data_IF_880208122269
#
_entry.id   IF_880208122269
#
_cell.length_a   1.000
_cell.length_b   1.000
_cell.length_c   1.000
_cell.angle_alpha   90.00
_cell.angle_beta   90.00
_cell.angle_gamma   90.00
#
_symmetry.space_group_name_H-M   'P 1'
#
loop_
_entity.id
_entity.type
_entity.pdbx_description
1 polymer ?
#
# COMPACT_ATOMS: atom_id res chain seq x y z
N UNK A 1 -24.26 7.21 -1.30
CA UNK A 1 -24.24 7.84 -0.26
C UNK A 1 -22.66 7.93 0.59
N UNK A 2 -22.16 9.32 1.22
CA UNK A 2 -20.93 9.12 1.24
C UNK A 2 -20.03 8.25 1.79
N UNK A 3 -19.11 8.07 1.08
CA UNK A 3 -18.37 7.42 2.00
C UNK A 3 -17.16 7.39 2.92
N UNK A 4 -17.49 7.48 4.17
CA UNK A 4 -16.77 7.60 5.80
C UNK A 4 -16.18 7.00 5.90
N UNK A 5 -15.18 7.51 6.26
CA UNK A 5 -13.80 6.45 7.19
C UNK A 5 -14.44 5.84 8.17
N UNK A 6 -15.76 6.07 9.11
CA UNK A 6 -16.39 4.56 10.15
C UNK A 6 -17.32 3.79 8.92
N UNK A 7 -17.71 4.09 7.94
CA UNK A 7 -18.29 3.12 7.24
C UNK A 7 -17.55 1.98 6.68
N UNK A 8 -16.28 2.80 6.11
CA UNK A 8 -15.28 1.90 5.35
C UNK A 8 -14.40 0.79 6.24
N UNK A 9 -14.58 1.09 7.36
CA UNK A 9 -13.82 0.07 9.02
C UNK A 9 -14.96 -0.85 8.79
N UNK A 10 -16.75 -0.73 9.07
CA UNK A 10 -17.39 -1.37 9.25
C UNK A 10 -17.51 -2.61 8.21
N UNK A 11 -17.59 -1.93 6.56
CA UNK A 11 -17.49 -2.75 5.60
C UNK A 11 -15.87 -3.75 5.97
N UNK A 12 -14.88 -3.14 6.08
CA UNK A 12 -13.90 -3.93 6.11
C UNK A 12 -13.63 -5.04 7.18
N UNK A 13 -14.39 -4.60 8.37
CA UNK A 13 -14.76 -5.50 9.93
C UNK A 13 -15.57 -6.72 9.43
N UNK A 14 -16.95 -6.11 8.89
CA UNK A 14 -18.02 -7.29 8.11
C UNK A 14 -17.64 -8.12 7.25
N UNK A 15 -16.77 -7.82 6.04
CA UNK A 15 -16.30 -8.63 5.43
C UNK A 15 -14.94 -9.82 5.76
N UNK A 16 -14.09 -8.99 6.66
CA UNK A 16 -13.17 -10.12 7.62
C UNK A 16 -13.93 -10.99 7.92
N UNK A 17 -15.00 -10.51 8.75
CA UNK A 17 -15.76 -11.79 10.09
C UNK A 17 -16.55 -12.61 8.96
N UNK A 18 -16.78 -12.64 8.04
CA UNK A 18 -17.32 -13.04 7.06
C UNK A 18 -16.73 -14.61 6.45
N UNK A 19 -15.17 -13.79 6.52
CA UNK A 19 -14.08 -15.00 5.67
C UNK A 19 -14.08 -15.96 7.03
N UNK A 20 -14.08 -15.45 8.38
CA UNK A 20 -13.85 -16.75 8.91
C UNK A 20 -15.21 -17.88 9.34
N UNK A 21 -14.20 -19.21 9.74
CA UNK A 21 -15.15 -20.00 10.26
C UNK A 21 -15.86 -19.64 11.59
N UNK A 22 -17.90 -20.14 11.20
CA UNK A 22 -18.40 -20.04 12.27
C UNK A 22 -17.90 -20.49 13.99
N UNK A 23 -17.14 -21.73 13.78
CA UNK A 23 -16.71 -22.41 15.05
C UNK A 23 -15.49 -22.35 15.61
N UNK A 24 -14.88 -21.26 14.64
CA UNK A 24 -13.10 -21.03 15.47
C UNK A 24 -13.45 -19.64 16.26
N UNK A 25 -12.29 -19.20 17.26
CA UNK A 25 -12.53 -18.38 17.77
C UNK A 25 -11.96 -16.90 16.73
N UNK A 26 -12.19 -15.97 17.24
CA UNK A 26 -11.85 -14.81 16.23
C UNK A 26 -10.07 -14.65 15.96
N UNK A 27 -9.34 -14.51 15.19
CA UNK A 27 -7.92 -14.86 15.10
C UNK A 27 -7.44 -13.46 15.61
N UNK A 28 -6.84 -13.63 16.49
CA UNK A 28 -5.04 -12.43 17.26
C UNK A 28 -5.08 -10.90 16.22
N UNK A 29 -5.13 -11.33 14.77
CA UNK A 29 -5.08 -10.52 14.24
C UNK A 29 -5.87 -10.34 12.94
N UNK A 30 -6.03 -9.29 12.05
CA UNK A 30 -6.85 -9.64 11.02
C UNK A 30 -5.67 -9.83 9.75
N UNK A 31 -5.74 -10.41 9.04
CA UNK A 31 -5.45 -11.53 7.80
C UNK A 31 -4.99 -10.33 7.05
N UNK A 32 -3.20 -10.30 6.97
CA UNK A 32 -2.77 -8.83 5.61
C UNK A 32 -3.52 -8.83 4.40
N UNK A 33 -3.86 -9.99 3.89
CA UNK A 33 -4.15 -10.68 2.60
C UNK A 33 -5.52 -9.81 2.10
N UNK A 34 -6.27 -10.09 3.52
CA UNK A 34 -7.98 -9.42 3.56
C UNK A 34 -7.72 -8.30 3.41
N UNK A 35 -7.12 -7.71 5.01
CA UNK A 35 -6.86 -6.06 4.89
C UNK A 35 -6.10 -5.34 3.65
N UNK A 36 -5.52 -6.15 2.82
CA UNK A 36 -4.92 -5.32 1.87
C UNK A 36 -5.28 -5.08 0.15
N UNK A 37 -6.64 -6.40 0.21
CA UNK A 37 -7.77 -6.14 -0.61
C UNK A 37 -8.89 -5.72 -0.42
N UNK A 38 -9.29 -5.14 0.82
CA UNK A 38 -10.31 -4.41 1.12
C UNK A 38 -9.32 -2.50 1.06
N UNK A 39 -8.53 -2.47 0.78
CA UNK A 39 -7.64 -1.29 1.13
C UNK A 39 -7.27 -1.33 -0.81
N UNK A 40 -7.29 -1.81 -1.52
CA UNK A 40 -6.72 -1.86 -2.55
C UNK A 40 -6.92 -0.66 -3.29
N UNK A 41 -8.21 0.22 -2.68
CA UNK A 41 -8.64 1.54 -3.77
C UNK A 41 -7.46 2.76 -3.42
N UNK A 42 -7.07 2.55 -1.82
CA UNK A 42 -6.01 3.67 -1.10
C UNK A 42 -5.05 3.27 -1.50
N UNK A 43 -4.26 2.33 -1.56
CA UNK A 43 -3.32 1.61 -2.25
C UNK A 43 -2.94 1.62 -3.28
N UNK A 44 -3.95 1.77 -4.54
CA UNK A 44 -3.94 2.13 -5.71
C UNK A 44 -3.92 4.01 -6.15
N UNK A 45 -4.35 4.46 -5.22
CA UNK A 45 -3.88 6.52 -5.35
C UNK A 45 -2.87 6.27 -4.81
N UNK A 46 -2.17 5.63 -3.64
CA UNK A 46 -1.21 5.96 -3.17
C UNK A 46 0.07 5.45 -4.03
N UNK A 47 0.00 4.36 -4.93
CA UNK A 47 0.58 4.22 -5.83
C UNK A 47 0.97 4.89 -6.98
N UNK A 48 -0.24 5.61 -7.42
CA UNK A 48 -0.35 6.38 -8.68
C UNK A 48 0.46 7.95 -8.14
N UNK A 49 0.23 8.32 -7.05
CA UNK A 49 0.90 9.40 -7.09
C UNK A 49 2.75 9.03 -6.40
N UNK A 50 2.60 8.26 -5.70
CA UNK A 50 4.30 7.41 -6.09
C UNK A 50 4.96 7.48 -7.52
N UNK A 51 3.94 7.17 -8.32
CA UNK A 51 4.67 7.31 -9.92
C UNK A 51 4.40 8.04 -10.46
N UNK A 52 3.75 8.81 -10.32
CA UNK A 52 3.91 10.67 -10.73
C UNK A 52 4.65 11.05 -10.08
N UNK A 53 5.22 11.18 -8.89
CA UNK A 53 6.25 11.80 -8.13
C UNK A 53 7.89 11.17 -8.93
N UNK A 54 7.91 9.98 -9.19
CA UNK A 54 9.19 9.35 -9.78
C UNK A 54 9.22 9.95 -11.24
N UNK A 55 8.11 9.95 -12.02
CA UNK A 55 8.53 10.29 -13.53
C UNK A 55 8.56 11.92 -13.05
N UNK A 56 8.12 12.67 -12.50
CA UNK A 56 9.08 14.42 -11.89
C UNK A 56 10.26 14.49 -11.62
N UNK A 57 10.45 13.38 -10.24
CA UNK A 57 11.83 13.75 -10.24
C UNK A 57 12.94 13.26 -10.97
N UNK A 58 12.35 12.57 -11.88
CA UNK A 58 13.62 11.91 -13.21
C UNK A 58 13.61 12.83 -14.34
N UNK A 59 13.13 13.85 -14.60
CA UNK A 59 13.20 15.07 -15.73
C UNK A 59 14.35 14.98 -15.80
N UNK A 60 14.91 14.71 -17.58
CA UNK A 60 16.22 15.26 -17.38
C UNK A 60 17.40 14.28 -17.45
N UNK A 61 16.60 13.21 -16.63
CA UNK A 61 17.89 11.74 -16.92
C UNK A 61 18.30 11.40 -18.44
N UNK A 62 17.50 11.60 -19.11
CA UNK A 62 17.80 11.04 -20.98
C UNK A 62 19.17 11.39 -21.50
N UNK A 63 19.21 12.82 -20.87
CA UNK A 63 20.52 14.10 -21.00
C UNK A 63 22.06 12.96 -20.74
N UNK A 64 21.51 12.23 -19.52
CA UNK A 64 22.95 11.73 -19.22
C UNK A 64 23.41 10.20 -19.95
N UNK A 65 22.28 9.38 -20.61
CA UNK A 65 22.77 8.50 -21.77
C UNK A 65 23.20 8.81 -23.14
N UNK A 66 23.05 9.86 -23.45
CA UNK A 66 24.18 10.66 -24.28
C UNK A 66 25.02 10.62 -24.11
N UNK A 67 25.19 10.85 -22.57
CA UNK A 67 26.70 11.50 -22.35
C UNK A 67 27.75 10.04 -22.13
N UNK A 68 27.06 8.94 -21.83
CA UNK A 68 27.64 7.89 -21.86
C UNK A 68 28.73 7.65 -23.63
N UNK A 69 28.05 7.61 -24.41
CA UNK A 69 28.01 7.30 -26.01
C UNK A 69 29.43 7.98 -25.96
N UNK A 70 29.50 9.46 -25.95
CA UNK A 70 30.73 10.00 -25.58
C UNK A 70 32.06 9.15 -25.31
N UNK A 71 31.90 8.74 -23.61
CA UNK A 71 32.69 7.95 -22.97
C UNK A 71 32.64 6.48 -23.59
N UNK A 72 32.18 5.58 -24.24
CA UNK A 72 32.56 4.43 -24.22
C UNK A 72 32.86 3.87 -25.75
N UNK A 73 32.48 5.34 -26.64
CA UNK A 73 32.71 5.04 -28.42
C UNK A 73 34.65 4.70 -27.75
N UNK A 74 35.29 5.60 -27.83
CA UNK A 74 36.82 5.82 -27.32
C UNK A 74 36.96 4.63 -26.61
N UNK A 75 36.38 3.99 -25.74
CA UNK A 75 36.85 2.81 -24.93
C UNK A 75 37.07 1.96 -25.35
N UNK A 76 35.80 1.27 -26.26
CA UNK A 76 35.91 -0.09 -26.46
C UNK A 76 37.07 -0.46 -27.34
N UNK A 77 37.91 0.40 -27.69
CA UNK A 77 38.90 0.32 -28.69
C UNK A 77 40.25 -0.14 -27.82
N UNK A 78 40.38 0.77 -26.86
CA UNK A 78 41.64 0.75 -25.60
C UNK A 78 41.32 -0.28 -24.89
N UNK A 79 40.10 -0.98 -24.29
CA UNK A 79 40.20 -1.66 -23.50
C UNK A 79 40.34 -3.42 -24.17
N UNK A 80 40.74 -2.88 -25.51
CA UNK A 80 41.28 -4.36 -26.51
C UNK A 80 42.60 -4.58 -26.43
N UNK A 81 43.27 -3.54 -25.59
CA UNK A 81 45.13 -3.26 -25.47
C UNK A 81 45.15 -4.02 -23.80
N UNK A 82 44.56 -3.77 -22.81
CA UNK A 82 44.72 -3.34 -21.07
C UNK A 82 43.18 -4.45 -20.88
N UNK A 83 43.51 -5.62 -20.94
CA UNK A 83 42.11 -6.42 -20.20
C UNK A 83 42.29 -6.76 -18.99
N UNK A 84 43.36 -5.74 -17.96
CA UNK A 84 43.09 -5.81 -16.30
C UNK A 84 42.48 -4.60 -15.59
N UNK A 85 42.19 -3.83 -17.11
CA UNK A 85 42.07 -2.43 -17.10
C UNK A 85 39.96 -3.06 -16.63
N UNK A 86 39.60 -2.88 -15.09
CA UNK A 86 38.43 -3.25 -14.82
C UNK A 86 37.03 -1.57 -15.34
N UNK A 87 37.24 -0.44 -15.66
CA UNK A 87 36.71 0.49 -15.59
C UNK A 87 35.55 0.63 -17.05
N UNK A 88 36.45 -0.17 -18.18
CA UNK A 88 35.26 -0.24 -19.07
C UNK A 88 34.11 -0.81 -18.92
N UNK A 89 33.94 -2.14 -17.80
CA UNK A 89 33.39 -3.15 -17.82
C UNK A 89 32.41 -2.62 -16.99
N UNK A 90 33.26 -1.95 -15.58
CA UNK A 90 31.85 -0.79 -15.13
C UNK A 90 31.24 -0.03 -15.83
N UNK A 91 31.41 1.10 -16.79
CA UNK A 91 30.87 1.54 -17.16
C UNK A 91 30.29 1.34 -18.86
N UNK A 92 30.40 0.18 -19.11
CA UNK A 92 28.92 -0.29 -19.39
C UNK A 92 28.04 -1.02 -18.60
N UNK A 93 28.25 -1.78 -17.91
CA UNK A 93 27.15 -2.14 -16.81
C UNK A 93 26.31 -1.04 -16.05
N UNK A 94 27.18 0.16 -15.85
CA UNK A 94 26.40 1.28 -15.94
C UNK A 94 25.51 1.65 -16.75
N UNK A 95 26.27 2.33 -17.96
CA UNK A 95 25.18 1.99 -19.40
C UNK A 95 24.27 1.36 -19.25
N UNK A 96 23.96 0.00 -19.55
CA UNK A 96 23.28 -0.81 -18.95
C UNK A 96 22.06 -1.00 -17.75
N UNK A 97 21.99 -0.45 -16.65
CA UNK A 97 21.77 -0.37 -15.89
C UNK A 97 20.79 0.85 -16.04
N UNK A 98 21.20 2.00 -16.54
CA UNK A 98 20.95 3.38 -16.82
C UNK A 98 19.75 2.76 -17.86
N UNK A 99 19.92 2.11 -19.00
CA UNK A 99 19.02 1.46 -20.17
C UNK A 99 17.71 0.94 -19.38
N UNK A 100 17.74 0.44 -18.57
CA UNK A 100 16.76 -0.79 -18.05
C UNK A 100 16.00 0.03 -17.18
N UNK A 101 16.82 1.04 -16.49
CA UNK A 101 16.24 1.99 -15.63
C UNK A 101 15.23 2.82 -16.30
N UNK A 102 15.64 3.11 -17.72
CA UNK A 102 14.69 4.03 -18.09
C UNK A 102 13.94 3.49 -19.37
N UNK A 103 13.94 2.08 -19.27
CA UNK A 103 12.52 1.23 -20.32
C UNK A 103 11.33 0.94 -18.45
N UNK A 104 12.26 1.30 -17.42
CA UNK A 104 10.94 0.72 -16.20
C UNK A 104 10.43 2.39 -15.99
N UNK A 105 11.38 3.17 -16.42
CA UNK A 105 10.35 4.70 -16.21
C UNK A 105 9.45 5.10 -17.23
N UNK A 106 9.26 4.43 -18.61
CA UNK A 106 8.84 4.19 -19.98
C UNK A 106 7.53 3.37 -19.05
N UNK A 107 7.76 2.00 -18.92
CA UNK A 107 6.94 1.18 -18.22
C UNK A 107 5.64 2.19 -17.65
N UNK A 108 6.49 2.97 -16.05
CA UNK A 108 5.33 3.65 -15.23
C UNK A 108 5.06 4.89 -16.20
N UNK A 109 5.65 5.46 -17.22
CA UNK A 109 4.55 6.69 -17.91
C UNK A 109 3.43 6.07 -18.70
N UNK A 110 3.62 4.90 -19.20
CA UNK A 110 2.64 4.24 -20.07
C UNK A 110 1.50 3.59 -19.15
N UNK A 111 1.82 3.16 -18.37
CA UNK A 111 1.04 2.32 -16.89
C UNK A 111 0.42 3.91 -16.70
N UNK A 112 0.51 5.17 -16.39
CA UNK A 112 -0.34 6.29 -15.92
C UNK A 112 -1.31 6.66 -16.82
N UNK A 113 -1.22 6.90 -18.18
CA UNK A 113 -1.54 7.27 -19.19
C UNK A 113 -2.62 6.32 -19.78
N UNK A 114 -2.00 4.86 -19.75
CA UNK A 114 -2.85 3.87 -20.12
C UNK A 114 -4.17 3.47 -19.01
N UNK A 115 -5.19 3.37 -19.18
CA UNK A 115 -6.18 2.51 -18.15
C UNK A 115 -6.25 1.44 -17.46
N UNK A 116 -4.91 1.24 -17.03
CA UNK A 116 -4.00 -0.08 -16.77
C UNK A 116 -3.76 -0.36 -15.34
N UNK A 117 -3.98 -1.76 -15.18
CA UNK A 117 -4.12 -2.29 -14.10
C UNK A 117 -2.76 -1.94 -12.68
N UNK A 118 -2.48 -1.36 -11.41
CA UNK A 118 -1.92 -0.94 -10.39
C UNK A 118 -0.85 -2.11 -9.93
N UNK A 119 -1.33 -3.20 -10.33
CA UNK A 119 -0.31 -4.35 -10.27
C UNK A 119 1.41 -4.64 -11.23
N UNK A 120 0.67 -3.54 -12.51
CA UNK A 120 1.94 -3.67 -13.49
C UNK A 120 3.18 -2.24 -12.82
N UNK A 121 2.04 -1.28 -12.34
CA UNK A 121 2.43 0.05 -12.08
C UNK A 121 3.79 -0.50 -10.69
N UNK A 122 3.31 -1.22 -9.81
CA UNK A 122 4.15 -1.52 -8.56
C UNK A 122 5.47 -2.63 -9.24
N UNK A 123 4.90 -3.53 -10.45
CA UNK A 123 6.09 -4.11 -10.88
C UNK A 123 7.26 -3.17 -11.35
N UNK A 124 6.93 -2.06 -12.37
CA UNK A 124 7.94 -1.48 -12.88
C UNK A 124 8.66 -0.40 -11.91
N UNK A 125 7.74 0.13 -11.18
CA UNK A 125 8.33 0.68 -10.29
C UNK A 125 9.95 0.22 -8.89
N UNK A 126 9.27 -1.78 -9.04
CA UNK A 126 9.81 -2.82 -8.01
C UNK A 126 11.41 -2.48 -9.39
N UNK A 127 11.39 -2.86 -10.58
CA UNK A 127 12.63 -2.79 -11.55
C UNK A 127 12.70 -1.75 -11.63
N UNK A 128 12.51 -0.35 -11.64
CA UNK A 128 13.24 0.66 -11.91
C UNK A 128 13.78 1.19 -9.78
N UNK A 129 13.29 0.67 -9.17
CA UNK A 129 13.91 0.74 -7.55
C UNK A 129 15.40 -0.18 -8.27
N UNK A 130 15.40 -1.70 -8.30
CA UNK A 130 16.23 -2.28 -9.06
C UNK A 130 17.49 -1.82 -9.66
N UNK A 131 16.95 -1.14 -10.62
CA UNK A 131 17.90 -0.98 -11.78
C UNK A 131 18.71 0.29 -11.19
N UNK A 132 18.13 1.21 -10.51
CA UNK A 132 18.41 2.67 -9.71
C UNK A 132 19.50 1.94 -8.70
N UNK A 133 19.65 1.52 -8.16
CA UNK A 133 21.04 0.43 -6.89
C UNK A 133 21.47 -0.02 -7.86
N UNK A 134 21.52 -1.19 -8.94
CA UNK A 134 22.10 -1.62 -9.92
C UNK A 134 23.31 -0.33 -10.69
N UNK A 135 22.55 0.97 -11.09
CA UNK A 135 23.22 1.52 -11.96
C UNK A 135 24.59 2.77 -11.04
N UNK A 136 23.72 2.70 -9.29
CA UNK A 136 24.71 3.82 -8.41
C UNK A 136 25.52 2.77 -8.13
N UNK A 137 25.96 1.46 -7.85
CA UNK A 137 26.53 0.43 -8.12
C UNK A 137 27.69 0.17 -8.54
N UNK A 138 27.16 0.30 -9.98
CA UNK A 138 28.22 0.34 -11.23
C UNK A 138 28.95 1.48 -11.40
N UNK A 139 28.70 2.67 -11.14
CA UNK A 139 28.90 4.29 -11.11
C UNK A 139 30.04 4.23 -9.90
N UNK A 140 29.39 3.49 -8.87
CA UNK A 140 30.40 3.43 -7.76
C UNK A 140 31.74 2.72 -8.27
N UNK A 141 31.80 1.41 -8.63
CA UNK A 141 32.78 0.76 -9.40
C UNK A 141 33.59 1.62 -10.19
N UNK A 142 32.88 1.70 -11.52
CA UNK A 142 33.81 2.86 -12.30
C UNK A 142 34.35 4.29 -11.87
N UNK A 143 33.81 4.64 -11.04
CA UNK A 143 35.04 5.97 -10.28
C UNK A 143 35.33 5.67 -9.62
N UNK A 144 35.81 3.97 -8.60
CA UNK A 144 36.53 3.54 -8.01
C UNK A 144 37.60 2.96 -8.93
N UNK A 145 37.62 2.45 -9.49
CA UNK A 145 38.85 1.81 -10.89
C UNK A 145 39.72 2.77 -10.87
N UNK A 146 41.32 1.78 -10.80
CA UNK A 146 42.29 2.52 -10.86
C UNK A 146 43.24 2.43 -12.16
N UNK A 147 43.03 3.09 -13.45
CA UNK A 147 43.61 2.81 -14.36
C UNK A 147 44.75 3.12 -15.10
N UNK A 148 45.64 2.65 -15.39
CA UNK A 148 47.35 2.12 -15.36
C UNK A 148 46.86 3.43 -16.74
N UNK A 149 46.50 3.36 -17.49
CA UNK A 149 46.60 4.10 -19.04
C UNK A 149 46.62 5.59 -18.73
N UNK A 150 46.79 6.39 -19.92
CA UNK A 150 46.45 7.71 -19.91
C UNK A 150 44.59 7.98 -20.16
N UNK A 151 44.84 7.38 -21.44
CA UNK A 151 43.36 7.78 -21.89
C UNK A 151 42.10 6.95 -21.10
N UNK A 152 42.75 5.79 -20.22
CA UNK A 152 41.44 5.25 -19.28
C UNK A 152 41.18 6.10 -17.78
N UNK A 153 42.33 6.76 -17.79
CA UNK A 153 42.47 8.32 -16.18
C UNK A 153 41.08 8.99 -16.60
N UNK A 154 41.18 9.43 -18.24
CA UNK A 154 40.48 10.68 -18.55
C UNK A 154 39.12 10.06 -18.51
N UNK A 155 38.92 8.61 -19.13
CA UNK A 155 37.51 7.85 -19.08
C UNK A 155 36.74 7.75 -17.29
N UNK A 156 37.86 7.75 -16.78
CA UNK A 156 37.48 7.77 -15.42
C UNK A 156 36.98 9.08 -14.68
N UNK A 157 37.89 10.29 -15.02
CA UNK A 157 37.47 11.46 -14.82
C UNK A 157 36.23 12.39 -15.29
N UNK A 158 35.94 11.34 -16.57
CA UNK A 158 34.37 11.82 -17.28
C UNK A 158 33.54 11.08 -16.89
N UNK A 159 33.63 10.08 -16.29
CA UNK A 159 32.83 9.01 -15.04
C UNK A 159 32.45 9.56 -14.04
N UNK A 160 33.51 10.13 -13.04
CA UNK A 160 33.25 10.91 -12.17
C UNK A 160 32.58 12.11 -12.38
N UNK A 161 32.60 13.02 -13.38
CA UNK A 161 31.96 14.24 -13.44
C UNK A 161 30.84 13.80 -13.60
N UNK A 162 30.09 12.64 -14.25
CA UNK A 162 28.99 12.24 -14.41
C UNK A 162 28.34 11.76 -13.76
N UNK A 163 28.87 10.93 -12.97
CA UNK A 163 28.24 10.61 -11.47
C UNK A 163 28.24 12.12 -10.85
N UNK A 164 28.95 12.83 -10.44
CA UNK A 164 28.67 14.09 -9.55
C UNK A 164 26.82 14.94 -10.39
N UNK A 165 27.16 14.44 -11.85
CA UNK A 165 25.60 15.21 -11.97
C UNK A 165 24.45 15.03 -11.49
N UNK A 166 24.93 12.73 -11.87
CA UNK A 166 23.51 12.26 -11.72
C UNK A 166 23.09 11.97 -10.34
N UNK A 167 24.28 12.01 -9.22
CA UNK A 167 23.79 11.68 -8.02
C UNK A 167 22.75 12.17 -7.12
N UNK A 168 22.52 13.72 -7.76
CA UNK A 168 20.78 14.14 -7.06
C UNK A 168 19.65 13.42 -7.51
N UNK A 169 19.74 12.59 -8.31
CA UNK A 169 18.49 11.75 -9.36
C UNK A 169 18.98 10.86 -8.54
N UNK A 170 19.66 9.84 -8.74
CA UNK A 170 20.16 8.49 -8.04
C UNK A 170 19.29 8.77 -6.57
N UNK A 171 19.69 9.78 -5.58
CA UNK A 171 19.20 10.02 -3.90
C UNK A 171 17.68 10.12 -3.96
N UNK A 172 17.11 11.22 -5.34
CA UNK A 172 15.32 11.67 -5.17
C UNK A 172 15.17 10.54 -5.58
N UNK A 173 15.43 9.54 -6.54
CA UNK A 173 14.49 8.12 -7.16
C UNK A 173 14.48 7.27 -5.35
N UNK A 174 15.76 6.71 -5.30
CA UNK A 174 15.75 5.97 -3.84
C UNK A 174 14.89 6.96 -2.80
N UNK A 175 14.88 7.92 -2.88
CA UNK A 175 13.82 8.54 -1.59
C UNK A 175 12.16 8.25 -2.41
N UNK A 176 11.80 8.25 -3.60
CA UNK A 176 10.37 7.81 -4.20
C UNK A 176 10.41 6.67 -3.68
N UNK A 177 11.51 5.49 -4.25
CA UNK A 177 11.22 4.51 -4.42
C UNK A 177 10.94 3.67 -2.71
N UNK A 178 11.70 4.33 -2.21
CA UNK A 178 12.23 3.78 -0.76
C UNK A 178 10.58 4.18 0.22
N UNK A 179 10.51 3.26 1.83
CA UNK A 179 9.74 3.43 2.82
C UNK A 179 10.17 4.68 3.11
N UNK A 180 10.92 5.64 3.06
CA UNK A 180 11.21 7.18 4.08
C UNK A 180 10.31 8.16 3.81
N UNK A 181 9.89 8.41 4.48
CA UNK A 181 8.81 9.39 4.36
C UNK A 181 9.49 10.96 3.95
N UNK A 182 10.04 11.58 3.23
CA UNK A 182 10.69 12.79 3.07
C UNK A 182 10.19 14.22 3.12
N UNK A 183 10.33 15.38 3.73
CA UNK A 183 9.81 16.22 3.36
C UNK A 183 9.35 17.02 1.85
N UNK A 184 10.02 16.51 0.72
CA UNK A 184 10.24 17.03 -0.42
C UNK A 184 8.88 17.58 -0.86
N UNK A 185 8.56 18.58 -1.78
CA UNK A 185 7.07 19.25 -2.18
C UNK A 185 6.63 18.09 -2.64
N UNK A 186 7.72 17.46 -3.49
CA UNK A 186 6.91 16.17 -4.60
C UNK A 186 6.47 14.91 -4.01
N UNK A 187 6.90 14.67 -3.03
CA UNK A 187 6.60 13.40 -2.21
C UNK A 187 5.49 13.97 -1.29
N UNK A 188 4.81 15.09 -1.22
CA UNK A 188 3.93 15.57 -0.05
C UNK A 188 2.73 14.59 -0.51
N UNK A 189 2.09 14.56 -1.75
CA UNK A 189 0.95 13.79 -2.57
C UNK A 189 1.03 11.92 -1.78
N UNK A 190 2.52 11.63 -2.17
CA UNK A 190 2.91 10.36 -1.60
C UNK A 190 2.54 10.20 0.05
N UNK A 191 3.32 10.99 0.57
CA UNK A 191 3.49 10.77 2.16
C UNK A 191 1.86 11.04 2.53
N UNK A 192 1.16 12.01 1.98
CA UNK A 192 -0.36 12.13 2.45
C UNK A 192 -1.22 10.73 2.56
N UNK A 193 -1.10 9.96 0.83
CA UNK A 193 -1.73 8.97 0.83
C UNK A 193 -1.10 7.66 1.35
N UNK A 194 0.11 7.61 1.57
CA UNK A 194 0.75 6.48 2.26
C UNK A 194 -0.01 6.61 4.01
N UNK A 195 -0.03 8.11 4.91
CA UNK A 195 -0.35 8.22 5.80
C UNK A 195 -2.12 8.04 5.90
N UNK A 196 -2.73 8.07 4.81
CA UNK A 196 -4.14 7.99 4.66
C UNK A 196 -4.11 6.32 5.08
N UNK A 197 -3.55 5.96 3.96
CA UNK A 197 -3.36 4.15 3.91
C UNK A 197 -3.27 3.69 5.48
N UNK A 198 -2.00 3.97 5.73
CA UNK A 198 -1.87 3.24 7.23
C UNK A 198 -2.02 3.73 8.28
N UNK A 199 -2.88 4.80 8.66
CA UNK A 199 -4.00 5.48 9.20
C UNK A 199 -5.12 4.54 9.29
N UNK A 200 -5.67 4.56 7.52
CA UNK A 200 -6.61 3.79 7.81
C UNK A 200 -6.81 2.05 8.28
N UNK A 201 -5.54 1.43 7.74
CA UNK A 201 -5.06 -0.01 8.12
C UNK A 201 -5.17 0.06 9.81
N UNK A 202 -4.58 0.62 11.02
CA UNK A 202 -4.60 0.82 12.29
C UNK A 202 -5.82 1.05 12.69
N UNK A 203 -6.64 2.09 12.00
CA UNK A 203 -7.74 2.11 12.51
C UNK A 203 -8.78 0.78 12.27
N UNK A 204 -8.71 0.17 11.21
CA UNK A 204 -9.24 -0.90 11.30
C UNK A 204 -8.63 -2.33 11.88
N UNK A 205 -7.96 -1.92 12.37
CA UNK A 205 -6.85 -3.47 13.12
C UNK A 205 -7.45 -2.95 14.73
N UNK A 206 -7.37 -1.59 14.99
CA UNK A 206 -7.93 -1.24 16.28
C UNK A 206 -9.37 -1.81 16.77
N UNK A 207 -10.11 -0.91 15.64
CA UNK A 207 -11.59 -1.45 15.49
C UNK A 207 -11.76 -2.96 15.64
N UNK A 208 -11.21 -3.80 15.22
CA UNK A 208 -11.50 -5.25 14.92
C UNK A 208 -10.89 -5.88 16.62
N UNK A 209 -9.65 -5.47 16.91
CA UNK A 209 -9.43 -5.63 18.06
C UNK A 209 -10.81 -5.70 19.43
N UNK A 210 -10.95 -4.36 19.47
CA UNK A 210 -11.53 -4.13 20.09
C UNK A 210 -13.26 -4.75 20.30
N UNK A 211 -13.88 -5.43 18.72
CA UNK A 211 -14.45 -5.75 18.80
C UNK A 211 -14.76 -7.15 19.46
N UNK A 212 -13.42 -7.98 18.96
CA UNK A 212 -12.89 -9.17 19.24
C UNK A 212 -12.85 -9.45 20.74
N UNK A 213 -12.34 -8.58 21.32
CA UNK A 213 -11.93 -8.42 23.25
C UNK A 213 -13.48 -8.32 23.57
N UNK A 214 -14.87 -8.02 23.39
CA UNK A 214 -15.92 -8.10 23.41
C UNK A 214 -17.03 -8.74 23.07
N UNK A 215 -16.07 -9.71 22.33
CA UNK A 215 -17.08 -10.75 21.27
C UNK A 215 -18.66 -11.72 22.43
N UNK A 216 -17.48 -12.25 23.00
CA UNK A 216 -18.04 -13.21 24.29
C UNK A 216 -19.45 -12.98 25.13
N UNK A 217 -19.46 -11.48 25.26
CA UNK A 217 -20.31 -10.19 25.44
C UNK A 217 -21.42 -10.35 24.49
N UNK A 218 -20.87 -10.14 23.23
CA UNK A 218 -21.85 -9.45 22.26
C UNK A 218 -22.96 -10.33 22.27
N UNK A 219 -22.21 -11.76 21.57
CA UNK A 219 -22.76 -13.11 21.87
C UNK A 219 -23.65 -13.64 22.44
N UNK A 220 -23.48 -13.58 24.00
CA UNK A 220 -24.48 -13.31 24.80
C UNK A 220 -25.55 -12.57 25.07
N UNK A 221 -25.26 -11.37 24.82
CA UNK A 221 -26.64 -10.25 24.47
C UNK A 221 -27.27 -10.77 23.53
N UNK A 222 -26.64 -11.23 22.06
CA UNK A 222 -27.44 -11.54 20.88
C UNK A 222 -28.59 -12.80 21.33
N UNK A 223 -27.66 -14.00 21.64
CA UNK A 223 -28.78 -14.76 23.06
C UNK A 223 -30.00 -14.77 23.61
N UNK A 224 -29.96 -13.27 24.01
CA UNK A 224 -31.16 -13.48 24.67
C UNK A 224 -32.43 -12.74 24.33
N UNK A 225 -31.88 -12.16 22.82
CA UNK A 225 -33.00 -11.55 21.64
C UNK A 225 -33.24 -12.63 20.62
N UNK A 226 -31.84 -13.53 19.92
CA UNK A 226 -32.54 -13.92 19.10
C UNK A 226 -32.95 -15.87 20.02
N UNK A 227 -34.42 -15.90 19.57
CA UNK A 227 -34.99 -17.47 19.68
C UNK A 227 -34.02 -18.89 19.22
N UNK A 228 -33.26 -19.57 19.74
CA UNK A 228 -32.95 -20.58 19.38
C UNK A 228 -31.15 -20.07 19.15
N UNK A 229 -30.66 -18.99 19.43
CA UNK A 229 -29.63 -18.43 18.89
C UNK A 229 -28.04 -19.79 18.60
N UNK A 230 -27.55 -19.98 17.60
CA UNK A 230 -26.83 -20.72 17.70
C UNK A 230 -25.86 -19.62 16.32
N UNK A 231 -24.35 -19.25 16.58
CA UNK A 231 -23.94 -18.45 15.98
C UNK A 231 -23.47 -19.46 14.65
N UNK A 232 -24.00 -20.51 14.74
CA UNK A 232 -23.38 -21.44 12.95
C UNK A 232 -24.19 -21.46 12.54
N UNK A 233 -25.85 -21.25 12.94
CA UNK A 233 -27.05 -21.21 12.28
C UNK A 233 -27.42 -19.81 11.72
N UNK A 234 -26.74 -19.22 11.99
CA UNK A 234 -26.99 -17.82 10.95
C UNK A 234 -26.36 -17.65 9.86
N UNK A 235 -26.96 -17.24 9.00
CA UNK A 235 -26.09 -16.57 7.65
C UNK A 235 -25.02 -16.06 8.20
N UNK A 236 -23.97 -16.26 7.54
CA UNK A 236 -22.32 -15.53 7.92
C UNK A 236 -22.73 -13.98 7.98
N UNK A 237 -23.04 -13.28 7.03
CA UNK A 237 -23.21 -11.95 6.44
C UNK A 237 -23.83 -11.41 7.63
N UNK A 238 -25.20 -11.64 8.05
CA UNK A 238 -26.24 -11.52 9.13
C UNK A 238 -25.43 -11.55 10.49
N UNK A 239 -24.78 -12.43 11.37
CA UNK A 239 -23.90 -12.68 12.08
C UNK A 239 -22.94 -11.94 12.35
N UNK A 240 -21.64 -11.77 11.24
CA UNK A 240 -21.17 -10.65 10.83
C UNK A 240 -21.90 -9.06 11.51
N UNK A 241 -22.41 -8.81 10.90
CA UNK A 241 -23.54 -7.42 10.74
C UNK A 241 -23.97 -7.64 12.25
N UNK A 242 -24.86 -8.69 12.99
CA UNK A 242 -25.38 -8.54 14.12
C UNK A 242 -24.02 -8.32 15.12
N UNK A 243 -22.70 -8.88 15.01
CA UNK A 243 -21.63 -9.01 15.81
C UNK A 243 -20.74 -7.39 16.06
N UNK A 244 -21.21 -6.92 14.92
CA UNK A 244 -20.80 -5.67 14.15
C UNK A 244 -21.61 -4.71 15.41
N UNK A 245 -22.73 -4.65 14.85
CA UNK A 245 -24.05 -3.38 15.27
C UNK A 245 -24.12 -3.99 16.95
N UNK A 246 -24.10 -5.21 17.81
CA UNK A 246 -24.00 -5.47 19.08
C UNK A 246 -23.08 -5.04 19.61
N UNK A 247 -21.49 -5.20 19.21
CA UNK A 247 -20.84 -4.27 20.16
C UNK A 247 -20.92 -3.41 19.78
N UNK A 248 -21.29 -2.52 18.56
CA UNK A 248 -21.28 -0.75 18.68
C UNK A 248 -22.53 -0.31 19.59
N UNK A 249 -23.68 -1.00 19.85
CA UNK A 249 -24.61 -0.36 20.88
C UNK A 249 -24.37 -1.29 22.19
N UNK A 250 -23.58 -1.58 22.48
CA UNK A 250 -23.14 -1.89 23.77
C UNK A 250 -21.93 -1.69 24.46
N UNK A 251 -20.63 -1.41 23.49
CA UNK A 251 -19.52 -0.92 23.78
C UNK A 251 -18.76 0.15 23.44
N UNK A 252 -19.74 0.81 22.35
CA UNK A 252 -19.36 1.98 21.92
C UNK A 252 -19.98 3.00 21.91
N UNK A 253 -19.80 3.89 23.47
CA UNK A 253 -20.66 4.91 23.74
C UNK A 253 -20.71 6.29 23.01
N UNK A 254 -19.38 6.40 21.72
CA UNK A 254 -19.56 7.35 21.03
C UNK A 254 -19.88 7.51 19.43
N UNK A 255 -21.04 6.23 19.28
CA UNK A 255 -21.62 6.12 18.71
C UNK A 255 -23.29 6.33 19.15
N UNK A 256 -24.52 6.80 18.71
CA UNK A 256 -25.52 6.74 18.99
C UNK A 256 -26.54 5.72 18.64
N UNK A 257 -27.26 4.74 19.24
CA UNK A 257 -27.91 3.69 19.03
C UNK A 257 -28.95 3.48 17.42
N UNK A 258 -29.27 4.85 17.42
CA UNK A 258 -30.05 4.94 15.74
C UNK A 258 -29.52 5.01 14.84
N UNK A 259 -27.94 5.21 14.97
CA UNK A 259 -27.02 5.51 13.98
C UNK A 259 -26.12 4.35 13.59
N UNK A 260 -25.73 3.21 14.86
CA UNK A 260 -25.16 1.88 14.70
C UNK A 260 -26.59 1.22 14.50
N UNK A 261 -27.51 0.88 14.41
CA UNK A 261 -28.48 0.20 13.72
C UNK A 261 -28.61 0.79 12.15
N UNK A 262 -28.89 1.63 12.04
CA UNK A 262 -29.34 2.39 10.63
C UNK A 262 -27.83 2.02 9.75
N UNK A 263 -26.57 1.80 10.33
CA UNK A 263 -25.65 1.41 9.46
C UNK A 263 -25.57 -0.08 9.28
N UNK A 264 -25.71 -0.78 10.61
CA UNK A 264 -26.07 -2.21 10.37
C UNK A 264 -27.12 -2.81 8.71
N UNK A 265 -28.81 -1.91 9.20
CA UNK A 265 -29.23 -2.03 8.34
C UNK A 265 -28.34 -1.67 6.44
N UNK A 266 -27.72 -1.21 6.45
CA UNK A 266 -27.66 -0.60 5.08
C UNK A 266 -26.34 -1.57 4.24
N UNK A 267 -25.60 -1.97 5.97
CA UNK A 267 -24.69 -2.93 5.37
C UNK A 267 -25.24 -4.43 4.98
N UNK A 268 -26.38 -5.16 5.54
CA UNK A 268 -27.61 -6.07 5.63
C UNK A 268 -28.10 -5.36 3.80
N UNK A 269 -28.30 -4.23 3.74
CA UNK A 269 -29.03 -4.10 2.46
C UNK A 269 -27.60 -4.51 1.60
N UNK A 270 -26.47 -4.25 1.66
CA UNK A 270 -25.29 -4.46 0.58
C UNK A 270 -24.49 -5.49 0.82
N UNK A 271 -24.75 -6.56 1.68
CA UNK A 271 -23.72 -8.00 1.88
C UNK A 271 -25.07 -8.98 2.03
N UNK A 272 -25.90 -8.57 2.20
CA UNK A 272 -27.15 -9.95 2.58
C UNK A 272 -27.76 -10.20 1.59
N UNK A 273 -29.23 -10.88 2.28
CA UNK A 273 -30.50 -11.31 1.79
C UNK A 273 -31.55 -10.70 1.78
N UNK A 274 -32.43 -10.93 0.52
CA UNK A 274 -33.20 -9.71 0.72
C UNK A 274 -34.07 -9.27 2.26
N UNK A 275 -34.02 -10.32 3.04
CA UNK A 275 -34.47 -10.43 4.61
C UNK A 275 -33.96 -10.13 5.47
N UNK A 276 -32.28 -9.69 5.21
CA UNK A 276 -31.19 -9.39 6.06
C UNK A 276 -31.57 -7.91 6.54
N UNK A 277 -31.85 -7.06 5.95
CA UNK A 277 -32.08 -5.75 7.00
C UNK A 277 -33.40 -5.28 7.62
N UNK A 278 -34.57 -6.61 7.40
CA UNK A 278 -35.31 -6.30 8.36
C UNK A 278 -35.31 -7.10 9.55
N UNK A 279 -34.72 -8.60 9.38
CA UNK A 279 -34.12 -9.61 10.55
C UNK A 279 -33.15 -8.41 11.49
N UNK A 280 -32.24 -7.67 10.85
CA UNK A 280 -31.13 -7.59 11.47
C UNK A 280 -31.49 -6.12 12.17
N UNK A 281 -32.41 -4.99 11.80
CA UNK A 281 -33.38 -3.96 12.62
C UNK A 281 -33.86 -4.63 13.47
N UNK A 282 -34.77 -5.68 13.46
CA UNK A 282 -35.27 -6.06 14.68
C UNK A 282 -35.00 -6.73 15.67
N UNK A 283 -33.65 -7.32 15.52
CA UNK A 283 -32.64 -7.96 16.71
C UNK A 283 -31.99 -6.67 17.39
N UNK A 284 -31.79 -5.84 16.38
CA UNK A 284 -30.64 -4.66 17.27
C UNK A 284 -31.47 -3.66 17.75
N UNK A 285 -32.99 -3.57 17.46
CA UNK A 285 -33.44 -2.87 17.85
C UNK A 285 -34.32 -2.99 19.65
N UNK A 286 -34.53 -4.63 19.09
CA UNK A 286 -34.63 -5.33 21.14
C UNK A 286 -32.90 -5.77 22.25
N UNK A 287 -32.31 -5.41 21.36
CA UNK A 287 -30.74 -5.36 21.95
C UNK A 287 -31.04 -3.79 22.86
N UNK A 288 -31.14 -2.52 22.03
CA UNK A 288 -30.60 -1.57 22.34
C UNK A 288 -31.56 -0.99 23.01
N UNK A 289 -32.93 -1.51 23.34
CA UNK A 289 -33.66 -1.27 24.44
C UNK A 289 -33.14 -2.09 25.61
N UNK A 290 -32.45 -2.83 25.43
CA UNK A 290 -31.95 -3.43 27.06
C UNK A 290 -31.00 -2.92 27.70
N UNK A 291 -30.59 -2.19 26.69
CA UNK A 291 -29.21 -1.12 27.34
C UNK A 291 -29.81 0.51 27.85
N UNK A 292 -31.05 0.60 27.48
CA UNK A 292 -31.50 1.74 27.69
C UNK A 292 -32.16 1.42 29.40
N UNK A 293 -32.38 0.62 28.98
CA UNK A 293 -32.75 0.06 30.27
C UNK A 293 -32.37 0.03 31.21
N UNK A 294 -31.11 -0.83 31.29
CA UNK A 294 -29.79 -0.71 32.29
C UNK A 294 -29.42 0.28 32.64
N UNK A 295 -29.25 1.53 31.57
CA UNK A 295 -28.78 2.86 31.56
C UNK A 295 -30.02 3.86 33.28
N UNK A 296 -31.00 3.32 32.73
CA UNK A 296 -32.28 4.54 33.50
C UNK A 296 -31.88 3.69 34.88
N UNK A 297 -31.48 2.30 35.00
CA UNK A 297 -31.43 1.74 36.44
C UNK A 297 -30.36 2.43 37.39
N UNK A 298 -28.89 2.76 36.87
CA UNK A 298 -27.85 3.45 37.44
C UNK A 298 -27.96 4.85 37.91
#
# INVERSE_FOLDING_TARGET
>A
MPDTPRRRMREAVVQFLYALQPSEPLPESLDPSILHLLLESLRDKSTKARAKAILHLQQGRDKHLESFEHILGPLDLIGRLDPSDDIGSHLKEWREAEERLQEHLEGIRRELNGNRESTRLRESMSGAHQSNRASIAAADAATGSTPTLPALREAQELAVQLKSRIAPLFSRLSLALGNEFTELPELRAVARAEKELAQTSSSIELYYSNLRGHLENVDKELATVIDNYSPDRLDRVDRAILRLGGYELLFDPSIPNAVAINEAIELARAFGTTDSPSFINGVLDQVAKIVQDESDEE
#
